data_IF_287839987012
#
_entry.id   IF_287839987012
#
_cell.length_a   1.000
_cell.length_b   1.000
_cell.length_c   1.000
_cell.angle_alpha   90.00
_cell.angle_beta   90.00
_cell.angle_gamma   90.00
#
_symmetry.space_group_name_H-M   'P 1'
#
loop_
_entity.id
_entity.type
_entity.pdbx_description
1 polymer ?
#
# COMPACT_ATOMS: atom_id res chain seq x y z
N UNK A 1 22.50 -0.08 -7.22
CA UNK A 1 23.17 0.91 -6.45
C UNK A 1 22.75 1.95 -6.09
N UNK A 2 22.55 2.62 -5.03
CA UNK A 2 21.03 3.39 -4.28
C UNK A 2 21.64 4.94 -4.52
N UNK A 3 20.76 5.30 -5.60
CA UNK A 3 20.41 7.00 -5.28
C UNK A 3 19.56 7.05 -3.84
N UNK A 4 20.41 7.56 -2.92
CA UNK A 4 19.92 7.93 -1.69
C UNK A 4 18.85 9.00 -1.80
N UNK A 5 18.60 9.82 -3.09
CA UNK A 5 17.32 10.98 -2.95
C UNK A 5 16.10 10.08 -4.19
N UNK A 6 16.56 8.80 -4.80
CA UNK A 6 15.11 8.39 -5.70
C UNK A 6 14.53 7.66 -5.12
N UNK A 7 15.72 6.78 -4.30
CA UNK A 7 15.13 5.08 -3.67
C UNK A 7 13.94 5.25 -2.42
N UNK A 8 14.04 6.23 -1.68
CA UNK A 8 13.21 6.32 -0.49
C UNK A 8 11.68 6.71 -1.98
N UNK A 9 11.68 7.49 -2.52
CA UNK A 9 10.22 7.95 -3.44
C UNK A 9 10.22 6.60 -4.12
N UNK A 10 10.69 5.85 -4.40
CA UNK A 10 10.40 4.50 -5.62
C UNK A 10 9.78 3.56 -4.27
N UNK A 11 10.58 3.54 -3.25
CA UNK A 11 10.05 2.66 -2.58
C UNK A 11 8.70 2.82 -2.12
N UNK A 12 8.27 4.29 -1.69
CA UNK A 12 6.79 5.09 -1.45
C UNK A 12 6.37 4.50 -2.60
N UNK A 13 6.37 4.68 -3.29
CA UNK A 13 5.76 4.43 -4.91
C UNK A 13 5.09 2.91 -5.06
N UNK A 14 5.70 2.25 -4.43
CA UNK A 14 5.86 0.67 -4.36
C UNK A 14 4.67 -0.01 -3.39
N UNK A 15 5.17 0.89 -2.52
CA UNK A 15 4.49 0.65 -0.93
C UNK A 15 2.42 1.27 -1.36
N UNK A 16 2.64 2.77 -1.81
CA UNK A 16 1.42 3.08 -1.67
C UNK A 16 0.64 2.57 -2.66
N UNK A 17 1.00 2.13 -4.10
CA UNK A 17 0.36 0.89 -5.05
C UNK A 17 0.22 -0.06 -4.55
N UNK A 18 0.79 -0.71 -3.45
CA UNK A 18 0.38 -1.95 -2.77
C UNK A 18 -1.22 -1.99 -1.53
N UNK A 19 -0.64 -0.79 -0.90
CA UNK A 19 -1.60 -0.58 0.18
C UNK A 19 -2.95 -0.48 -0.86
N UNK A 20 -2.65 0.54 -2.30
CA UNK A 20 -4.33 0.68 -2.75
C UNK A 20 -4.66 -0.31 -3.10
N UNK A 21 -3.93 -1.63 -3.52
CA UNK A 21 -4.29 -2.57 -4.19
C UNK A 21 -5.36 -3.59 -3.26
N UNK A 22 -4.39 -3.64 -1.92
CA UNK A 22 -5.14 -3.88 -0.84
C UNK A 22 -6.55 -3.24 -0.12
N UNK A 23 -6.63 -2.02 -0.48
CA UNK A 23 -8.00 -1.27 0.15
C UNK A 23 -8.88 -1.81 -1.12
N UNK A 24 -8.57 -1.74 -2.62
CA UNK A 24 -9.42 -1.58 -3.39
C UNK A 24 -9.93 -3.24 -3.17
N UNK A 25 -9.23 -4.21 -2.73
CA UNK A 25 -9.23 -5.95 -2.95
C UNK A 25 -10.66 -6.31 -1.95
N UNK A 26 -9.99 -4.93 -0.51
CA UNK A 26 -10.75 -5.10 0.64
C UNK A 26 -12.47 -4.29 0.10
N UNK A 27 -12.36 -3.79 -0.46
CA UNK A 27 -13.91 -3.02 -0.73
C UNK A 27 -14.54 -3.93 -1.87
N UNK A 28 -13.89 -4.67 -2.39
CA UNK A 28 -14.65 -5.48 -3.84
C UNK A 28 -15.04 -6.72 -2.98
N UNK A 29 -14.37 -7.02 -2.30
CA UNK A 29 -14.77 -8.39 -1.62
C UNK A 29 -16.20 -7.99 -0.02
N UNK A 30 -16.11 -6.45 0.13
CA UNK A 30 -16.74 -6.53 0.96
C UNK A 30 -18.32 -6.13 0.18
N UNK A 31 -17.75 -5.75 -0.94
CA UNK A 31 -19.33 -5.79 -2.37
C UNK A 31 -19.96 -6.61 -2.90
N UNK A 32 -19.51 -8.37 -2.48
CA UNK A 32 -19.24 -9.67 -2.91
C UNK A 32 -18.92 -9.65 -4.26
N UNK A 33 -17.73 -9.22 -4.69
CA UNK A 33 -17.24 -9.19 -6.22
C UNK A 33 -16.21 -11.02 -5.97
N UNK A 34 -16.09 -11.46 -6.75
CA UNK A 34 -15.38 -12.78 -6.95
C UNK A 34 -14.14 -12.48 -7.02
N UNK A 35 -13.17 -13.59 -7.20
CA UNK A 35 -11.92 -13.37 -7.15
C UNK A 35 -11.17 -12.54 -8.68
N UNK A 36 -12.63 -13.15 -9.37
CA UNK A 36 -12.03 -13.11 -11.05
C UNK A 36 -12.45 -11.82 -11.20
N UNK A 37 -13.87 -11.14 -10.66
CA UNK A 37 -13.89 -9.72 -11.13
C UNK A 37 -12.69 -8.62 -10.05
N UNK A 38 -12.58 -9.15 -9.13
CA UNK A 38 -11.31 -8.27 -8.42
C UNK A 38 -9.80 -8.35 -9.47
N UNK A 39 -9.78 -9.60 -9.75
CA UNK A 39 -8.31 -9.23 -10.83
C UNK A 39 -8.79 -8.28 -12.08
N UNK A 40 -9.93 -8.52 -12.76
CA UNK A 40 -10.24 -7.37 -13.80
C UNK A 40 -10.19 -6.02 -13.27
N UNK A 41 -10.54 -5.97 -12.17
CA UNK A 41 -10.70 -4.41 -11.43
C UNK A 41 -9.39 -3.82 -11.29
N UNK A 42 -8.28 -5.12 -10.56
CA UNK A 42 -7.53 -4.42 -10.48
C UNK A 42 -5.90 -4.95 -11.34
N UNK A 43 -6.51 -5.15 -12.90
CA UNK A 43 -5.54 -4.96 -13.61
C UNK A 43 -4.41 -6.35 -13.95
N UNK A 44 -4.74 -7.64 -13.09
CA UNK A 44 -4.06 -8.43 -13.26
C UNK A 44 -4.93 -9.50 -14.32
N UNK A 45 -3.69 -9.94 -14.42
CA UNK A 45 -3.74 -11.16 -16.19
C UNK A 45 -4.62 -12.74 -15.46
N UNK A 46 -4.55 -12.68 -14.41
CA UNK A 46 -5.02 -14.08 -13.88
C UNK A 46 -5.80 -13.82 -12.14
N UNK A 47 -6.23 -14.79 -12.24
CA UNK A 47 -7.31 -14.82 -10.66
C UNK A 47 -6.28 -15.27 -9.80
N UNK A 48 -5.25 -15.45 -10.04
CA UNK A 48 -3.64 -16.32 -8.85
C UNK A 48 -3.33 -15.07 -8.03
N UNK A 49 -2.94 -14.04 -8.47
CA UNK A 49 -2.27 -12.96 -8.02
C UNK A 49 -3.55 -12.33 -7.01
N UNK A 50 -4.55 -11.84 -7.28
CA UNK A 50 -6.00 -11.57 -6.97
C UNK A 50 -6.16 -12.18 -5.86
N UNK A 51 -6.35 -13.75 -5.35
CA UNK A 51 -6.44 -14.93 -4.55
C UNK A 51 -5.56 -14.38 -3.55
N UNK A 52 -3.94 -14.15 -3.58
CA UNK A 52 -2.97 -14.23 -2.85
C UNK A 52 -3.71 -12.44 -2.22
N UNK A 53 -3.95 -11.85 -3.04
CA UNK A 53 -4.20 -9.98 -2.05
C UNK A 53 -5.01 -9.96 -1.56
N UNK A 54 -6.62 -10.91 -1.78
CA UNK A 54 -7.95 -11.10 -0.80
C UNK A 54 -7.43 -11.30 0.11
N UNK A 55 -6.62 -12.69 0.30
CA UNK A 55 -5.73 -13.71 1.83
C UNK A 55 -5.52 -12.29 2.13
N UNK A 56 -4.29 -11.40 2.01
CA UNK A 56 -4.11 -10.17 2.53
C UNK A 56 -4.96 -9.26 3.23
N UNK A 57 -5.76 -9.10 1.96
CA UNK A 57 -6.51 -8.06 2.53
C UNK A 57 -7.28 -8.32 3.64
N UNK A 58 -7.81 -9.77 3.57
CA UNK A 58 -8.63 -10.89 5.18
C UNK A 58 -8.30 -10.29 5.93
N UNK A 59 -6.77 -10.39 5.97
CA UNK A 59 -6.37 -10.06 7.23
C UNK A 59 -6.44 -9.01 7.87
N UNK A 60 -6.74 -7.73 7.06
CA UNK A 60 -6.76 -5.93 7.25
C UNK A 60 -7.49 -5.87 8.06
N UNK A 61 -8.13 -4.71 8.89
CA UNK A 61 -9.04 -3.92 8.51
C UNK A 61 -9.02 -2.93 7.73
N UNK A 62 -10.32 -2.74 7.99
CA UNK A 62 -10.30 -1.30 6.69
C UNK A 62 -10.04 0.10 7.17
N UNK A 63 -9.87 0.67 8.62
CA UNK A 63 -9.54 1.30 8.70
C UNK A 63 -8.17 1.07 9.01
N UNK A 64 -7.71 -0.13 9.49
CA UNK A 64 -6.33 -0.27 8.97
C UNK A 64 -5.65 0.32 7.77
N UNK A 65 -6.31 0.17 6.84
CA UNK A 65 -5.93 -0.01 4.94
C UNK A 65 -6.20 1.25 4.75
N UNK A 66 -7.18 2.36 5.66
CA UNK A 66 -6.88 3.48 5.51
C UNK A 66 -6.25 4.50 6.18
N UNK A 67 -5.68 4.16 7.44
CA UNK A 67 -4.70 4.97 7.79
C UNK A 67 -3.00 4.12 6.91
N UNK A 68 -3.23 3.09 6.50
CA UNK A 68 -1.74 2.75 6.17
C UNK A 68 -1.81 3.79 4.76
N UNK A 69 -2.72 3.79 4.06
CA UNK A 69 -3.26 4.80 2.83
C UNK A 69 -2.75 6.49 3.07
N UNK A 70 -3.10 6.75 4.00
CA UNK A 70 -3.02 7.86 4.63
C UNK A 70 -1.73 8.57 4.78
N UNK A 71 -1.06 7.34 5.72
CA UNK A 71 0.25 7.46 6.16
C UNK A 71 1.49 7.88 4.92
N UNK A 72 0.88 6.54 3.94
CA UNK A 72 1.30 6.73 2.55
C UNK A 72 1.70 8.34 1.94
N UNK A 73 0.44 8.59 1.83
CA UNK A 73 0.43 10.25 1.63
C UNK A 73 0.67 11.25 1.92
N UNK A 74 0.76 11.24 3.66
CA UNK A 74 2.06 11.90 4.23
C UNK A 74 2.80 11.87 4.13
N UNK A 75 3.56 10.94 4.19
CA UNK A 75 5.02 10.29 4.07
C UNK A 75 4.88 10.89 2.48
N UNK A 76 4.72 10.73 1.60
CA UNK A 76 4.69 11.57 0.53
C UNK A 76 5.12 12.72 -0.12
N UNK A 77 4.32 13.69 0.75
CA UNK A 77 3.81 15.19 0.83
C UNK A 77 5.68 15.40 1.58
N UNK A 78 6.07 14.65 2.32
CA UNK A 78 6.91 14.58 3.75
C UNK A 78 8.12 14.99 3.11
N UNK A 79 8.25 13.77 1.94
CA UNK A 79 9.44 13.93 1.16
C UNK A 79 9.30 14.84 -0.09
N UNK A 80 8.85 14.73 -0.55
CA UNK A 80 8.65 16.41 -1.33
C UNK A 80 8.93 17.98 -0.97
N UNK A 81 8.13 17.97 0.49
CA UNK A 81 9.13 19.17 1.03
C UNK A 81 10.42 19.02 2.17
N UNK A 82 10.84 17.74 2.46
CA UNK A 82 11.81 18.00 3.26
C UNK A 82 13.20 17.22 3.06
N UNK A 83 13.03 17.53 2.06
CA UNK A 83 14.62 16.78 1.34
C UNK A 83 15.56 17.43 2.42
N UNK A 84 16.76 16.82 2.63
CA UNK A 84 17.94 15.24 2.36
C UNK A 84 17.18 14.68 3.43
N UNK A 85 15.74 14.63 4.58
CA UNK A 85 15.97 13.55 5.36
C UNK A 85 14.63 12.55 5.07
N UNK A 86 14.69 12.19 3.15
CA UNK A 86 13.67 11.72 3.12
C UNK A 86 13.72 9.95 3.62
N UNK A 87 14.85 9.41 3.34
CA UNK A 87 15.15 8.31 4.05
C UNK A 87 14.72 7.89 5.70
N UNK A 88 14.59 9.14 6.32
CA UNK A 88 14.19 9.03 7.60
C UNK A 88 12.66 9.01 7.76
N UNK A 89 12.08 10.01 6.78
CA UNK A 89 10.94 10.08 6.83
C UNK A 89 10.23 8.36 6.29
N UNK A 90 11.18 7.93 5.28
CA UNK A 90 10.37 6.46 5.01
C UNK A 90 10.56 5.52 5.90
N UNK A 91 11.38 5.67 7.18
CA UNK A 91 11.62 4.43 7.94
C UNK A 91 10.65 5.08 9.16
N UNK A 92 9.89 5.93 9.62
CA UNK A 92 8.89 6.23 10.25
C UNK A 92 8.00 6.00 9.90
N UNK A 93 7.60 5.88 8.20
CA UNK A 93 6.42 5.45 7.84
C UNK A 93 6.54 3.47 7.70
N UNK A 94 7.45 3.31 7.53
CA UNK A 94 7.48 1.55 7.55
C UNK A 94 7.17 0.95 9.57
N UNK A 95 7.55 2.15 10.97
CA UNK A 95 7.33 1.64 11.70
C UNK A 95 5.62 1.63 11.95
N UNK A 96 4.90 3.02 11.40
CA UNK A 96 3.79 2.92 11.28
C UNK A 96 2.61 2.17 10.66
N UNK A 97 3.52 1.65 9.42
CA UNK A 97 2.43 0.53 8.96
C UNK A 97 2.63 -0.97 9.72
N UNK A 98 3.53 -0.88 10.62
CA UNK A 98 4.09 -1.77 11.20
C UNK A 98 3.36 -2.22 12.84
N UNK A 99 3.08 -1.10 13.37
CA UNK A 99 2.12 -0.79 14.51
C UNK A 99 0.85 -0.99 13.75
N UNK A 100 0.93 -0.34 12.87
CA UNK A 100 -1.22 -0.82 12.66
C UNK A 100 -1.48 -1.96 12.65
N UNK A 101 -0.29 -2.84 11.89
CA UNK A 101 -0.54 -4.36 11.43
C UNK A 101 -1.14 -5.28 12.47
N UNK A 102 -0.64 -5.03 13.96
CA UNK A 102 -0.60 -5.37 14.98
C UNK A 102 -2.19 -5.91 15.64
#
# INVERSE_FOLDING_TARGET
LFDLKQEPVMILAVLTKQMQRLYGAKLAIGAGKSETEVAKLLGYASSYPARRLIQSARRCGLAELRQAQLACLETDLALKSSLPDGQRTLELLLLQLAEGAQ
#
